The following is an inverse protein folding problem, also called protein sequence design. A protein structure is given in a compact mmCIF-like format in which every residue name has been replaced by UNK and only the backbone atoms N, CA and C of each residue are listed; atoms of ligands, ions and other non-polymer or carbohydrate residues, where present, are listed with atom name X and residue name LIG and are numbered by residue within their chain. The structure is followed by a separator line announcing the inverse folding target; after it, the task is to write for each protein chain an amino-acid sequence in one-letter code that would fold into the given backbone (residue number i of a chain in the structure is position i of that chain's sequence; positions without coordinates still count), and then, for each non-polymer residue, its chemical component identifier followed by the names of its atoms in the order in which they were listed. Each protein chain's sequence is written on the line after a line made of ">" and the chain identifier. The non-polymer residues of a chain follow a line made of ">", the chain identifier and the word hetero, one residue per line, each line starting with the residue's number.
data_IF_930339442832
#
_entry.id   IF_930339442832
#
_cell.length_a   1.000
_cell.length_b   1.000
_cell.length_c   1.000
_cell.angle_alpha   90.00
_cell.angle_beta   90.00
_cell.angle_gamma   90.00
#
_symmetry.space_group_name_H-M   'P 1'
#
loop_
_entity.id
_entity.type
_entity.pdbx_description
1 polymer ?
#
# COMPACT_ATOMS: atom_id res chain seq x y z
N UNK A 1 -21.05 -6.37 -29.96
CA UNK A 1 -20.63 -5.97 -28.59
C UNK A 1 -19.77 -6.35 -27.64
N UNK A 2 -18.90 -5.66 -26.98
CA UNK A 2 -17.64 -6.19 -26.63
C UNK A 2 -18.18 -6.71 -24.94
N UNK A 3 -17.93 -7.68 -24.93
CA UNK A 3 -18.28 -8.50 -23.65
C UNK A 3 -17.13 -7.60 -22.34
N UNK A 4 -17.97 -6.78 -21.93
CA UNK A 4 -17.22 -6.22 -20.59
C UNK A 4 -17.08 -7.48 -19.32
N UNK A 5 -15.54 -8.04 -19.38
CA UNK A 5 -14.91 -8.77 -18.29
C UNK A 5 -15.70 -8.39 -16.61
N UNK A 6 -16.08 -9.11 -16.02
CA UNK A 6 -16.38 -8.81 -14.73
C UNK A 6 -14.82 -8.98 -13.67
N UNK A 7 -14.52 -7.95 -12.82
CA UNK A 7 -13.62 -7.28 -12.20
C UNK A 7 -13.10 -8.73 -11.58
N UNK A 8 -11.25 -9.62 -11.48
CA UNK A 8 -11.41 -10.26 -10.74
C UNK A 8 -11.99 -10.21 -9.33
N UNK A 9 -11.54 -11.22 -9.04
CA UNK A 9 -12.22 -11.42 -7.20
C UNK A 9 -11.53 -10.39 -6.27
N UNK A 10 -12.07 -10.11 -5.09
CA UNK A 10 -11.30 -9.27 -4.45
C UNK A 10 -10.35 -10.54 -3.07
N UNK A 11 -9.45 -10.59 -3.94
CA UNK A 11 -8.21 -10.90 -2.87
C UNK A 11 -8.24 -10.51 -1.06
N UNK A 12 -8.47 -10.88 -0.18
CA UNK A 12 -8.01 -9.94 0.64
C UNK A 12 -6.65 -10.25 1.16
N UNK A 13 -6.24 -11.33 0.97
CA UNK A 13 -4.54 -11.77 1.50
C UNK A 13 -3.72 -11.70 0.13
N UNK A 14 -4.19 -11.11 -0.61
CA UNK A 14 -2.79 -10.20 -1.54
C UNK A 14 -2.09 -8.86 -1.04
N UNK A 15 -0.62 -9.66 -1.01
CA UNK A 15 0.31 -8.40 -0.25
C UNK A 15 1.02 -7.51 -1.61
N UNK A 16 0.50 -6.91 -1.97
CA UNK A 16 0.50 -5.84 -3.31
C UNK A 16 1.47 -4.26 -2.58
N UNK A 17 1.33 -4.49 -1.27
CA UNK A 17 1.53 -3.41 -0.52
C UNK A 17 0.17 -2.45 -0.36
N UNK A 18 -0.34 -2.50 -0.98
CA UNK A 18 -1.49 -1.58 -0.77
C UNK A 18 -2.58 -1.87 0.59
N UNK A 19 -3.07 -0.93 1.44
CA UNK A 19 -4.07 -1.37 2.65
C UNK A 19 -4.86 -2.23 2.28
N UNK A 20 -6.04 -2.96 2.24
CA UNK A 20 -7.26 -3.31 2.33
C UNK A 20 -8.25 -3.03 2.23
N UNK A 21 -7.68 -1.45 2.71
CA UNK A 21 -8.88 -0.05 2.42
C UNK A 21 -9.07 0.04 1.30
N UNK A 22 -7.64 0.55 1.19
CA UNK A 22 -7.62 1.11 -1.04
C UNK A 22 -7.83 0.21 -1.58
N UNK A 23 -7.28 -0.97 -1.53
CA UNK A 23 -7.90 -1.85 -2.29
C UNK A 23 -9.47 -1.98 -2.79
N UNK A 24 -9.97 -2.12 -1.62
CA UNK A 24 -11.64 -1.95 -1.51
C UNK A 24 -12.16 -1.03 -2.09
N UNK A 25 -11.85 0.23 -2.16
CA UNK A 25 -12.46 1.41 -2.52
C UNK A 25 -12.02 1.06 -4.08
N UNK A 26 -10.81 0.75 -4.59
CA UNK A 26 -10.84 0.82 -6.01
C UNK A 26 -11.28 -0.44 -6.52
N UNK A 27 -11.59 -2.03 -5.97
CA UNK A 27 -12.51 -2.69 -6.38
C UNK A 27 -13.95 -2.37 -7.02
N UNK A 28 -14.34 -1.58 -5.25
CA UNK A 28 -15.78 -1.67 -5.45
C UNK A 28 -16.26 -0.59 -6.77
N UNK A 29 -15.42 0.25 -6.76
CA UNK A 29 -16.00 0.95 -7.87
C UNK A 29 -15.81 0.70 -9.63
N UNK A 30 -15.27 0.08 -9.63
CA UNK A 30 -15.11 -0.95 -10.69
C UNK A 30 -16.00 -1.92 -11.34
N UNK A 31 -16.80 -2.71 -9.65
CA UNK A 31 -17.72 -3.56 -9.99
C UNK A 31 -19.12 -2.67 -9.87
N UNK A 32 -18.96 -1.67 -9.37
CA UNK A 32 -20.30 -0.70 -9.71
C UNK A 32 -20.76 -0.43 -11.26
N UNK A 33 -19.37 0.00 -11.58
CA UNK A 33 -19.00 0.08 -13.16
C UNK A 33 -19.47 -0.76 -14.02
N UNK A 34 -18.79 -1.95 -13.82
CA UNK A 34 -19.48 -3.38 -14.26
C UNK A 34 -20.74 -3.48 -13.93
N UNK A 35 -21.52 -3.64 -13.05
CA UNK A 35 -22.72 -3.41 -13.03
C UNK A 35 -23.71 -2.61 -13.75
N UNK A 36 -23.59 -1.07 -13.83
CA UNK A 36 -24.03 -0.60 -14.79
C UNK A 36 -24.17 -0.33 -15.80
N UNK A 37 -22.92 -1.14 -16.44
CA UNK A 37 -22.80 -1.32 -17.66
C UNK A 37 -23.43 -3.00 -18.48
N UNK A 38 -23.62 -3.82 -17.31
CA UNK A 38 -24.22 -5.20 -17.33
C UNK A 38 -25.51 -4.85 -17.35
N UNK A 39 -25.85 -3.13 -17.16
CA UNK A 39 -27.70 -3.24 -16.99
C UNK A 39 -28.48 -3.70 -15.54
N UNK A 40 -27.54 -4.53 -14.17
CA UNK A 40 -27.87 -5.23 -13.20
C UNK A 40 -28.36 -3.41 -12.55
N UNK A 41 -30.03 -3.72 -12.14
CA UNK A 41 -30.45 -2.23 -11.30
C UNK A 41 -31.19 -2.80 -10.08
N UNK A 42 -31.46 -4.05 -10.32
CA UNK A 42 -32.53 -4.51 -9.17
C UNK A 42 -31.39 -4.96 -7.99
N UNK A 43 -31.81 -4.97 -6.54
CA UNK A 43 -30.92 -5.08 -5.46
C UNK A 43 -30.36 -6.71 -5.12
N UNK A 44 -31.16 -7.34 -5.83
CA UNK A 44 -30.76 -8.83 -5.80
C UNK A 44 -29.97 -9.62 -6.49
N UNK A 45 -29.99 -9.10 -7.52
CA UNK A 45 -29.12 -9.27 -8.66
C UNK A 45 -27.76 -8.87 -8.46
N UNK A 46 -27.49 -7.31 -8.12
CA UNK A 46 -26.71 -6.73 -7.78
C UNK A 46 -26.18 -7.43 -6.62
N UNK A 47 -26.54 -7.67 -5.25
CA UNK A 47 -25.56 -8.53 -4.10
C UNK A 47 -25.89 -9.96 -4.57
N UNK A 48 -26.57 -10.78 -5.49
CA UNK A 48 -25.73 -12.07 -6.07
C UNK A 48 -24.29 -11.99 -6.50
N UNK A 49 -24.63 -11.30 -7.48
CA UNK A 49 -23.21 -10.66 -8.54
C UNK A 49 -22.14 -10.33 -7.49
N UNK A 50 -22.33 -9.60 -6.21
CA UNK A 50 -21.48 -9.26 -5.82
C UNK A 50 -20.83 -10.25 -4.97
N UNK A 51 -21.50 -11.09 -4.62
CA UNK A 51 -20.67 -12.33 -3.51
C UNK A 51 -20.17 -13.44 -4.64
N UNK A 52 -21.13 -13.39 -5.83
CA UNK A 52 -19.77 -14.35 -6.66
C UNK A 52 -18.81 -14.11 -7.39
N UNK A 53 -18.75 -12.70 -7.43
CA UNK A 53 -17.62 -12.18 -8.43
C UNK A 53 -16.68 -11.57 -7.16
N UNK A 54 -16.94 -11.32 -5.77
CA UNK A 54 -16.42 -10.93 -5.10
C UNK A 54 -15.46 -12.07 -4.79
N UNK A 55 -15.91 -13.92 -4.41
CA UNK A 55 -14.66 -14.13 -4.18
C UNK A 55 -15.30 -14.92 -2.95
N UNK A 56 -14.59 -15.89 -2.18
CA UNK A 56 -14.87 -16.69 -1.10
C UNK A 56 -14.78 -15.91 -0.25
N UNK A 57 -13.86 -15.11 -0.04
CA UNK A 57 -14.03 -14.14 1.30
C UNK A 57 -15.03 -13.07 1.63
N UNK A 58 -15.47 -12.55 0.25
CA UNK A 58 -16.51 -11.73 0.39
C UNK A 58 -17.84 -12.76 0.98
N UNK A 59 -18.36 -13.71 0.26
CA UNK A 59 -19.45 -14.88 0.42
C UNK A 59 -18.88 -14.85 2.31
N UNK A 60 -17.68 -15.54 2.71
CA UNK A 60 -17.70 -15.67 4.19
C UNK A 60 -18.12 -14.58 5.24
N UNK A 61 -17.61 -13.60 4.40
CA UNK A 61 -17.78 -12.31 5.40
C UNK A 61 -19.48 -11.86 5.39
N UNK A 62 -20.28 -11.90 4.14
CA UNK A 62 -21.71 -11.29 4.35
C UNK A 62 -22.50 -13.14 5.34
N UNK A 63 -21.79 -14.20 4.87
CA UNK A 63 -22.44 -15.40 6.06
C UNK A 63 -22.36 -14.75 7.34
N UNK A 64 -21.30 -14.32 8.17
CA UNK A 64 -20.73 -14.06 9.18
C UNK A 64 -21.43 -12.60 9.91
N UNK A 65 -21.72 -11.79 8.91
CA UNK A 65 -22.15 -10.83 8.54
C UNK A 65 -24.34 -10.41 9.00
N UNK A 66 -24.75 -11.77 8.20
CA UNK A 66 -25.68 -11.17 7.86
C UNK A 66 -26.57 -12.96 8.88
N UNK A 67 -25.61 -14.00 9.20
CA UNK A 67 -26.02 -15.02 9.77
C UNK A 67 -26.76 -15.82 8.80
N UNK A 68 -26.71 -15.78 7.67
CA UNK A 68 -27.16 -16.90 6.38
C UNK A 68 -26.47 -17.37 5.38
N UNK A 69 -26.43 -18.10 4.90
CA UNK A 69 -25.74 -18.87 3.62
C UNK A 69 -26.15 -18.62 2.65
N UNK A 70 -27.33 -17.62 2.68
CA UNK A 70 -28.02 -17.27 1.45
C UNK A 70 -28.72 -15.79 1.30
N UNK A 71 -28.65 -15.41 0.14
CA UNK A 71 -29.57 -14.03 0.30
C UNK A 71 -31.38 -13.67 1.14
N UNK A 72 -30.72 -13.15 2.09
CA UNK A 72 -32.42 -12.61 2.83
C UNK A 72 -33.41 -12.15 1.83
N UNK A 73 -34.11 -11.93 1.90
CA UNK A 73 -35.41 -11.58 1.03
C UNK A 73 -35.17 -9.83 1.34
N UNK A 74 -35.46 -8.97 0.63
CA UNK A 74 -35.25 -7.36 0.79
C UNK A 74 -34.59 -6.82 1.37
N UNK A 75 -33.22 -7.30 0.86
CA UNK A 75 -32.41 -6.45 1.47
C UNK A 75 -31.80 -5.85 -0.06
N UNK A 76 -31.12 -4.64 0.35
CA UNK A 76 -30.76 -3.63 -0.57
C UNK A 76 -29.42 -3.18 -0.76
N UNK A 77 -29.16 -3.43 -2.33
CA UNK A 77 -27.69 -3.61 -2.49
C UNK A 77 -26.53 -2.55 -1.33
N UNK A 78 -27.23 -1.36 -1.57
CA UNK A 78 -26.48 0.20 -0.64
C UNK A 78 -26.03 -0.50 0.55
N UNK A 79 -27.16 -1.17 1.00
CA UNK A 79 -26.76 -1.67 3.05
C UNK A 79 -25.67 -2.79 2.74
N UNK A 80 -25.81 -3.50 2.20
CA UNK A 80 -24.95 -4.47 2.06
C UNK A 80 -23.35 -4.18 1.57
N UNK A 81 -23.37 -3.33 0.44
CA UNK A 81 -22.28 -2.73 0.07
C UNK A 81 -21.76 -1.51 1.29
N UNK A 82 -22.06 -1.06 1.43
CA UNK A 82 -21.94 -0.55 2.77
C UNK A 82 -21.80 -0.90 4.31
N UNK A 83 -22.40 -2.21 4.63
CA UNK A 83 -21.79 -2.97 5.54
C UNK A 83 -20.39 -3.99 5.30
N UNK A 84 -20.08 -4.27 3.89
CA UNK A 84 -18.04 -4.18 3.53
C UNK A 84 -17.36 -3.47 3.58
N UNK A 85 -17.56 -1.93 3.23
CA UNK A 85 -17.20 -0.93 3.17
C UNK A 85 -16.68 -0.62 4.78
N UNK A 86 -18.07 -0.49 5.64
CA UNK A 86 -17.26 -0.58 7.24
C UNK A 86 -16.83 -1.76 7.64
N UNK A 87 -16.87 -2.75 7.33
CA UNK A 87 -15.64 -4.08 7.49
C UNK A 87 -14.32 -4.00 6.75
N UNK A 88 -14.09 -3.29 6.07
CA UNK A 88 -12.58 -3.10 5.05
C UNK A 88 -12.21 -1.78 5.33
N UNK A 89 -12.96 -0.83 5.26
CA UNK A 89 -12.32 0.66 5.78
C UNK A 89 -11.62 1.09 7.03
N UNK A 90 -11.52 0.32 7.65
CA UNK A 90 -11.21 0.56 8.99
C UNK A 90 -9.56 -0.17 8.86
N UNK A 91 -9.50 -1.21 8.21
CA UNK A 91 -7.91 -1.91 7.61
C UNK A 91 -7.48 -1.31 6.66
N UNK A 92 -7.34 -0.18 7.29
CA UNK A 92 -5.88 0.80 6.74
C UNK A 92 -4.58 0.05 7.61
N UNK A 93 -3.82 0.30 6.39
CA UNK A 93 -2.00 -0.09 6.89
C UNK A 93 -1.98 0.93 8.23
N UNK A 94 -1.83 0.38 9.68
CA UNK A 94 -1.48 1.32 10.83
C UNK A 94 -0.25 1.47 10.34
N UNK A 95 0.72 0.27 9.92
CA UNK A 95 2.24 0.32 10.01
C UNK A 95 2.39 0.24 8.09
N UNK A 96 3.15 1.16 7.95
CA UNK A 96 3.77 0.81 6.77
C UNK A 96 5.48 0.32 6.85
N UNK A 97 5.49 -0.96 6.46
CA UNK A 97 6.44 -1.52 6.38
C UNK A 97 7.49 -2.26 5.13
N UNK A 98 8.43 -1.66 4.38
CA UNK A 98 8.53 -1.80 3.26
C UNK A 98 10.07 -2.12 2.82
N UNK A 99 10.29 -2.41 2.05
CA UNK A 99 11.84 -2.43 1.67
C UNK A 99 12.12 -2.27 -0.37
N UNK A 100 13.29 -1.41 -0.33
CA UNK A 100 13.20 -1.44 -1.59
C UNK A 100 13.72 -3.01 -2.02
N UNK A 101 13.06 -3.56 -3.49
CA UNK A 101 13.45 -4.16 -3.95
C UNK A 101 14.42 -4.26 -4.67
N UNK A 102 15.98 -5.86 -4.90
CA UNK A 102 16.29 -6.23 -5.25
C UNK A 102 16.50 -5.13 -7.51
N UNK A 103 17.24 -4.61 -7.23
CA UNK A 103 17.08 -3.76 -8.94
C UNK A 103 15.93 -2.55 -9.40
N UNK A 104 14.84 -2.09 -7.75
CA UNK A 104 14.29 -1.01 -8.09
C UNK A 104 15.14 0.20 -7.84
N UNK A 105 15.12 1.08 -8.54
CA UNK A 105 15.60 2.67 -8.65
C UNK A 105 14.95 3.16 -7.65
N UNK A 106 15.97 3.98 -6.89
CA UNK A 106 15.46 4.93 -5.95
C UNK A 106 14.37 6.01 -5.76
N UNK A 107 14.12 6.56 -6.86
CA UNK A 107 13.09 7.07 -7.19
C UNK A 107 11.74 6.34 -7.33
N UNK A 108 11.63 5.23 -8.31
CA UNK A 108 10.40 3.97 -8.11
C UNK A 108 10.18 3.37 -6.50
N UNK A 109 10.92 3.60 -5.90
CA UNK A 109 11.02 3.07 -4.45
C UNK A 109 10.66 3.97 -3.45
N UNK A 110 10.70 5.30 -3.81
CA UNK A 110 9.66 6.65 -3.18
C UNK A 110 8.53 6.96 -3.62
N UNK A 111 8.71 6.58 -5.28
CA UNK A 111 6.97 6.71 -5.34
C UNK A 111 6.08 5.64 -4.87
N UNK A 112 6.76 4.55 -4.48
CA UNK A 112 5.89 3.41 -3.99
C UNK A 112 5.82 3.90 -2.58
N UNK A 113 6.79 4.50 -1.94
CA UNK A 113 6.26 4.99 -0.53
C UNK A 113 5.48 5.84 -0.21
N UNK A 114 5.34 6.75 -1.08
CA UNK A 114 4.58 7.67 -0.85
C UNK A 114 3.04 7.17 -1.38
N UNK A 115 3.12 6.36 -2.41
CA UNK A 115 1.66 5.51 -2.95
C UNK A 115 1.17 5.07 -1.45
N UNK A 116 2.13 3.98 -0.63
CA UNK A 116 1.74 3.43 0.41
C UNK A 116 0.81 3.94 1.29
N UNK A 117 1.71 5.47 1.92
CA UNK A 117 1.16 6.07 2.89
C UNK A 117 0.17 6.93 2.32
N UNK A 118 -0.11 6.84 1.19
CA UNK A 118 -1.76 7.53 0.97
C UNK A 118 -3.32 6.35 1.54
N UNK A 119 -2.66 5.54 1.62
CA UNK A 119 -3.33 4.17 2.14
C UNK A 119 -3.40 4.18 3.41
N UNK A 120 -2.60 4.88 4.29
CA UNK A 120 -2.29 4.68 6.10
C UNK A 120 -2.40 5.53 6.52
N UNK A 121 -3.11 5.42 8.53
CA UNK A 121 -3.55 6.41 9.03
C UNK A 121 -2.61 7.41 9.51
N UNK A 122 -1.51 7.77 8.82
CA UNK A 122 -0.72 8.78 9.33
C UNK A 122 -0.85 10.16 9.99
N UNK A 123 -1.77 10.61 8.99
CA UNK A 123 -2.23 12.68 8.79
C UNK A 123 -1.13 12.53 8.72
N UNK A 124 -0.90 13.82 10.11
CA UNK A 124 0.41 14.94 9.51
C UNK A 124 1.43 14.56 9.63
N UNK A 125 1.83 13.26 10.31
CA UNK A 125 2.94 12.31 10.35
C UNK A 125 3.70 11.40 9.33
N UNK A 126 2.76 11.69 7.70
CA UNK A 126 2.99 11.15 6.86
C UNK A 126 4.70 11.09 6.44
N UNK A 127 5.23 12.40 6.18
CA UNK A 127 6.30 12.64 5.59
C UNK A 127 7.46 11.97 6.37
N UNK A 128 7.36 11.96 7.50
CA UNK A 128 7.86 11.60 8.90
C UNK A 128 8.02 9.71 8.54
N UNK A 129 6.84 9.33 8.54
CA UNK A 129 6.72 7.71 8.14
C UNK A 129 7.28 7.83 7.00
N UNK A 130 7.48 8.00 5.89
CA UNK A 130 8.22 7.85 4.86
C UNK A 130 9.73 7.82 4.95
N UNK A 131 10.00 8.89 5.69
CA UNK A 131 11.71 8.99 5.84
C UNK A 131 12.42 8.02 6.87
N UNK A 132 11.43 7.48 7.74
CA UNK A 132 11.56 6.37 8.69
C UNK A 132 11.49 5.00 7.90
N UNK A 133 10.81 4.83 6.61
CA UNK A 133 10.91 3.87 5.85
C UNK A 133 11.67 4.05 5.32
N UNK A 134 12.13 4.95 3.98
CA UNK A 134 13.58 5.28 3.71
C UNK A 134 14.40 5.24 4.53
N UNK A 135 15.01 5.52 5.70
CA UNK A 135 16.52 5.07 6.67
C UNK A 135 16.54 3.73 6.83
N UNK A 136 14.96 3.33 6.95
CA UNK A 136 15.30 1.39 7.15
C UNK A 136 15.21 0.47 5.90
N UNK A 137 14.47 1.12 5.09
CA UNK A 137 14.19 0.11 3.69
C UNK A 137 15.15 0.19 2.69
N UNK A 138 15.92 1.62 2.49
CA UNK A 138 16.63 2.10 1.13
C UNK A 138 17.41 1.03 1.17
N UNK A 139 18.33 0.13 0.28
CA UNK A 139 19.55 -0.76 0.17
C UNK A 139 20.68 0.61 -0.01
N UNK A 140 20.74 1.75 -0.95
CA UNK A 140 21.70 2.97 -0.73
C UNK A 140 22.17 3.44 0.95
N UNK A 141 22.95 2.78 1.56
CA UNK A 141 23.76 3.35 2.57
C UNK A 141 23.66 5.39 3.03
N UNK A 142 23.95 5.80 1.87
CA UNK A 142 24.27 7.39 1.42
C UNK A 142 22.73 7.85 1.93
N UNK A 143 22.02 6.93 1.19
CA UNK A 143 20.47 7.51 1.19
C UNK A 143 20.15 7.87 2.44
N UNK A 144 20.01 6.71 3.01
CA UNK A 144 19.99 6.03 4.61
C UNK A 144 20.25 7.00 4.98
N UNK A 145 21.85 7.34 5.08
CA UNK A 145 22.55 8.20 6.19
C UNK A 145 21.85 9.95 6.24
N UNK A 146 21.82 10.15 4.91
CA UNK A 146 21.24 11.71 4.15
C UNK A 146 19.71 11.51 4.87
N UNK A 147 18.81 10.92 4.52
CA UNK A 147 17.79 10.88 5.57
C UNK A 147 17.95 10.96 6.96
N UNK A 148 18.65 10.39 7.63
CA UNK A 148 19.03 10.56 9.17
C UNK A 148 19.36 11.63 9.63
N UNK A 149 20.10 12.47 9.24
CA UNK A 149 20.73 13.32 9.16
C UNK A 149 20.10 14.95 8.83
N UNK A 150 19.11 14.54 8.07
CA UNK A 150 17.77 15.85 7.90
C UNK A 150 17.06 15.90 8.83
N UNK A 151 16.93 17.19 9.81
CA UNK A 151 16.06 17.11 10.65
C UNK A 151 14.72 17.78 10.31
N UNK A 152 14.71 17.87 8.86
CA UNK A 152 13.27 18.59 8.52
C UNK A 152 12.40 17.37 8.75
N UNK A 153 10.92 17.69 8.75
CA UNK A 153 9.79 16.85 8.94
C UNK A 153 9.35 16.56 7.31
N UNK A 154 9.46 17.62 6.63
CA UNK A 154 9.11 17.61 5.11
C UNK A 154 9.96 17.02 4.53
N UNK A 155 9.91 15.81 3.51
CA UNK A 155 11.27 15.14 2.33
C UNK A 155 10.25 15.91 1.10
N UNK A 156 11.77 17.07 0.86
CA UNK A 156 11.43 17.92 0.04
C UNK A 156 12.19 17.01 -1.39
N UNK A 157 11.39 17.14 -2.68
CA UNK A 157 12.70 16.41 -3.70
C UNK A 157 14.22 16.81 -3.94
N UNK A 158 14.63 17.22 -2.81
CA UNK A 158 16.16 17.58 -2.86
C UNK A 158 16.90 16.12 -2.15
N UNK A 159 16.38 15.10 -2.25
CA UNK A 159 16.83 13.85 -2.27
C UNK A 159 17.04 13.72 -3.55
N UNK A 160 16.61 13.65 -4.63
CA UNK A 160 16.71 13.61 -6.30
C UNK A 160 17.75 14.16 -6.72
N UNK A 161 18.39 15.72 -6.29
CA UNK A 161 19.11 16.31 -6.73
C UNK A 161 20.60 15.57 -6.82
N UNK A 162 20.61 15.20 -5.49
CA UNK A 162 21.86 14.69 -4.80
C UNK A 162 22.36 13.11 -5.62
N UNK A 163 21.27 12.92 -6.59
CA UNK A 163 21.42 10.95 -6.99
C UNK A 163 22.35 11.27 -8.28
N UNK A 164 21.68 12.52 -8.68
CA UNK A 164 21.86 12.54 -10.22
C UNK A 164 23.22 13.16 -10.61
N UNK A 165 24.14 14.16 -9.15
CA UNK A 165 25.36 14.30 -9.21
C UNK A 165 26.23 13.56 -9.17
N UNK A 166 25.71 12.74 -8.04
CA UNK A 166 26.84 11.57 -7.30
C UNK A 166 26.86 10.27 -8.63
N UNK A 167 25.60 10.15 -8.90
CA UNK A 167 26.00 8.88 -10.36
C UNK A 167 26.81 9.28 -11.59
N UNK A 168 26.72 10.56 -11.88
CA UNK A 168 27.87 11.34 -12.66
C UNK A 168 29.46 11.11 -11.95
N UNK A 169 29.36 11.15 -10.66
CA UNK A 169 30.59 11.13 -10.05
C UNK A 169 31.29 9.67 -9.81
N UNK A 170 30.19 8.49 -9.81
CA UNK A 170 30.53 6.83 -9.58
C UNK A 170 31.06 6.72 -11.11
N UNK A 171 30.35 6.95 -12.07
CA UNK A 171 31.40 6.60 -13.43
C UNK A 171 32.61 6.82 -13.77
N UNK A 172 33.11 8.10 -12.64
CA UNK A 172 34.41 8.40 -13.20
C UNK A 172 35.16 7.22 -12.16
N UNK A 173 34.57 6.29 -11.22
CA UNK A 173 35.49 5.55 -9.84
C UNK A 173 35.53 4.07 -10.12
N UNK A 174 34.71 3.68 -11.21
CA UNK A 174 34.72 2.36 -11.60
C UNK A 174 35.98 1.48 -11.98
N UNK A 175 37.22 1.54 -11.48
CA UNK A 175 38.22 0.55 -11.14
C UNK A 175 38.56 0.10 -9.55
N UNK A 176 37.97 -0.73 -9.41
CA UNK A 176 38.34 -1.90 -8.55
C UNK A 176 37.66 -1.45 -6.66
N UNK A 177 36.79 -2.34 -6.40
CA UNK A 177 36.62 -3.24 -4.91
C UNK A 177 35.72 -3.70 -4.73
N UNK A 178 35.32 -5.32 -4.92
CA UNK A 178 34.26 -5.94 -4.51
C UNK A 178 34.45 -5.85 -2.88
N UNK A 179 32.82 -5.37 -2.29
CA UNK A 179 32.73 -5.30 -0.78
C UNK A 179 32.16 -6.36 -0.59
N UNK A 180 32.43 -6.71 0.52
CA UNK A 180 31.75 -8.31 1.21
C UNK A 180 30.43 -7.66 2.36
N UNK A 181 29.51 -8.25 2.44
CA UNK A 181 28.62 -8.31 3.23
C UNK A 181 28.66 -8.73 4.57
N UNK A 182 28.77 -7.87 5.95
CA UNK A 182 29.19 -8.13 7.06
C UNK A 182 27.85 -7.24 7.61
N UNK A 183 26.83 -7.94 8.48
CA UNK A 183 25.57 -7.55 9.31
C UNK A 183 25.70 -7.09 10.30
N UNK A 184 26.13 -6.38 11.09
CA UNK A 184 25.95 -5.94 12.78
C UNK A 184 25.64 -4.24 12.87
N UNK A 185 24.56 -3.78 12.46
CA UNK A 185 23.56 -2.49 13.07
C UNK A 185 23.23 -2.82 14.60
N UNK A 186 24.44 -2.37 15.49
CA UNK A 186 24.02 -2.06 16.79
C UNK A 186 23.87 -0.69 17.12
N UNK A 187 22.60 -0.25 16.87
CA UNK A 187 21.92 1.00 17.61
C UNK A 187 21.80 1.20 18.53
N UNK A 188 22.09 1.57 19.27
CA UNK A 188 22.02 2.33 20.78
C UNK A 188 23.20 2.36 20.95
N UNK A 189 23.62 3.51 21.57
CA UNK A 189 24.45 4.25 22.97
C UNK A 189 24.18 5.29 22.94
N UNK A 190 23.31 5.46 23.92
CA UNK A 190 22.86 6.65 24.73
C UNK A 190 24.08 7.45 25.59
N UNK A 191 24.61 8.24 25.60
CA UNK A 191 25.50 8.77 26.21
C UNK A 191 25.44 9.77 27.18
N UNK A 192 25.01 8.93 28.20
CA UNK A 192 25.10 9.64 29.83
C UNK A 192 26.14 10.62 29.90
N UNK A 193 26.02 11.87 29.49
CA UNK A 193 26.76 12.88 30.08
C UNK A 193 26.83 13.37 31.80
N UNK A 194 27.99 13.20 32.36
CA UNK A 194 28.12 13.66 33.49
C UNK A 194 28.48 14.99 33.33
N UNK A 195 27.72 16.29 34.65
CA UNK A 195 27.57 17.21 34.65
C UNK A 195 27.12 17.51 35.90
#
# INVERSE_FOLDING_TARGET
>A
MAHLLAPAPFDVEIDDGRSIATRWTSWIRRFDVFLEASSFTDDRPCIATLLHVGGEKIEEIYEAKRNASTLKKDEKYAVIKKMFSDYFLPQKNIDMQTYQRQGEGIDAYSVRLKTLATSCEFGTSTDREIKLQLIQGCLDKRIKLKAAQDNSSEFSSEAEQGSSEVEAAYQLKDGDESVDYDDNYSIFSVKSGSG
#
